data_IF_263198331472
#
_entry.id   IF_263198331472
#
_cell.length_a   1.000
_cell.length_b   1.000
_cell.length_c   1.000
_cell.angle_alpha   90.00
_cell.angle_beta   90.00
_cell.angle_gamma   90.00
#
_symmetry.space_group_name_H-M   'P 1'
#
loop_
_entity.id
_entity.type
_entity.pdbx_description
1 polymer ?
#
# COMPACT_ATOMS: atom_id res chain seq x y z
N UNK A 1 1.30 24.09 -8.18
CA UNK A 1 -0.50 23.69 -8.70
C UNK A 1 -1.06 24.55 -9.34
N UNK A 2 -1.97 24.38 -9.96
CA UNK A 2 -3.13 25.53 -10.51
C UNK A 2 -3.60 26.11 -9.30
N UNK A 3 -3.91 26.80 -9.29
CA UNK A 3 -4.49 28.01 -8.42
C UNK A 3 -5.89 27.21 -7.92
N UNK A 4 -6.69 26.80 -8.76
CA UNK A 4 -7.90 26.40 -8.31
C UNK A 4 -7.80 25.04 -7.65
N UNK A 5 -7.06 24.19 -7.52
CA UNK A 5 -6.56 23.07 -7.15
C UNK A 5 -6.04 22.90 -5.46
N UNK A 6 -5.67 24.32 -5.56
CA UNK A 6 -4.72 24.59 -4.18
C UNK A 6 -5.80 25.26 -3.15
N UNK A 7 -7.49 25.52 -4.20
CA UNK A 7 -8.47 26.36 -3.59
C UNK A 7 -9.28 25.08 -2.82
N UNK A 8 -9.37 24.37 -4.39
CA UNK A 8 -10.38 23.11 -3.83
C UNK A 8 -10.00 22.47 -2.28
N UNK A 9 -8.55 22.27 -2.61
CA UNK A 9 -7.52 21.69 -1.11
C UNK A 9 -8.11 22.26 0.16
N UNK A 10 -7.66 23.60 -0.11
CA UNK A 10 -8.25 24.13 1.24
C UNK A 10 -9.64 24.21 1.71
N UNK A 11 -10.46 24.44 0.92
CA UNK A 11 -12.15 24.16 1.10
C UNK A 11 -12.30 22.91 1.67
N UNK A 12 -11.71 21.53 1.04
CA UNK A 12 -11.46 20.63 1.70
C UNK A 12 -11.20 19.97 2.69
N UNK A 13 -10.17 20.89 3.19
CA UNK A 13 -10.05 20.93 4.87
C UNK A 13 -10.42 21.69 5.75
N UNK A 14 -10.90 22.99 4.96
CA UNK A 14 -11.85 23.61 6.06
C UNK A 14 -13.27 22.93 6.39
N UNK A 15 -13.77 21.89 5.20
CA UNK A 15 -15.04 21.18 5.47
C UNK A 15 -14.86 20.02 5.99
N UNK A 16 -13.53 19.64 6.23
CA UNK A 16 -13.24 18.43 6.85
C UNK A 16 -13.26 18.64 8.57
N UNK A 17 -12.45 19.78 8.30
CA UNK A 17 -12.40 20.23 10.24
C UNK A 17 -13.82 20.81 10.30
N UNK A 18 -14.95 21.31 9.47
CA UNK A 18 -15.98 21.27 9.99
C UNK A 18 -16.54 20.45 10.50
N UNK A 19 -16.69 19.51 9.68
CA UNK A 19 -17.14 17.80 9.88
C UNK A 19 -16.80 17.65 11.19
N UNK A 20 -15.48 17.30 11.71
CA UNK A 20 -14.80 16.54 12.29
C UNK A 20 -15.49 17.66 13.87
N UNK A 21 -15.37 19.21 14.18
CA UNK A 21 -16.54 19.94 15.17
C UNK A 21 -18.02 19.30 15.11
N UNK A 22 -18.51 19.15 14.56
CA UNK A 22 -20.06 18.58 14.43
C UNK A 22 -19.90 17.14 15.37
N UNK A 23 -18.83 16.20 14.85
CA UNK A 23 -18.75 14.91 15.30
C UNK A 23 -18.28 14.43 16.62
N UNK A 24 -17.53 16.13 17.31
CA UNK A 24 -16.92 15.94 18.38
C UNK A 24 -17.61 16.74 19.37
N UNK A 25 -18.72 17.26 18.79
CA UNK A 25 -18.81 18.27 19.74
C UNK A 25 -18.97 18.31 20.81
N UNK A 26 -18.98 17.48 22.18
CA UNK A 26 -19.05 17.62 23.15
C UNK A 26 -17.50 17.42 23.88
N UNK A 27 -16.51 17.32 23.47
CA UNK A 27 -15.26 17.37 23.97
C UNK A 27 -14.65 19.38 23.74
N UNK A 28 -14.21 19.81 25.11
CA UNK A 28 -13.74 21.12 25.40
C UNK A 28 -12.62 21.32 23.98
N UNK A 29 -12.19 20.78 23.05
CA UNK A 29 -11.14 20.67 22.01
C UNK A 29 -12.33 21.29 20.98
N UNK A 30 -13.12 20.93 20.55
CA UNK A 30 -14.11 21.00 19.40
C UNK A 30 -14.20 22.81 18.86
N UNK A 31 -13.98 23.43 20.16
CA UNK A 31 -13.86 25.27 19.49
C UNK A 31 -12.65 25.67 19.12
N UNK A 32 -11.75 24.69 19.43
CA UNK A 32 -10.23 25.03 18.73
C UNK A 32 -10.42 24.70 17.39
N UNK A 33 -11.31 23.17 16.96
CA UNK A 33 -11.33 23.19 15.77
C UNK A 33 -12.08 24.04 14.88
N UNK A 34 -12.86 24.76 15.35
CA UNK A 34 -14.08 25.91 14.83
C UNK A 34 -13.30 26.98 14.24
N UNK A 35 -12.25 27.55 15.37
CA UNK A 35 -11.29 28.73 14.71
C UNK A 35 -10.11 28.23 14.07
N UNK A 36 -9.76 26.85 14.17
CA UNK A 36 -8.38 26.64 13.16
C UNK A 36 -9.54 26.58 11.76
N UNK A 37 -10.61 25.94 11.34
CA UNK A 37 -10.98 26.23 10.26
C UNK A 37 -11.29 27.39 9.59
N UNK A 38 -11.82 28.32 10.43
CA UNK A 38 -12.03 29.02 9.82
C UNK A 38 -10.97 30.52 9.22
N UNK A 39 -9.48 30.23 10.16
CA UNK A 39 -8.02 30.50 10.14
C UNK A 39 -7.60 30.15 8.82
N UNK A 40 -7.83 29.06 8.35
CA UNK A 40 -7.43 28.11 7.49
C UNK A 40 -8.15 28.21 6.15
N UNK A 41 -9.70 28.64 6.31
CA UNK A 41 -10.72 29.04 5.13
C UNK A 41 -10.38 30.22 4.59
N UNK A 42 -9.81 31.72 5.66
CA UNK A 42 -9.39 32.76 5.77
C UNK A 42 -8.16 33.33 5.02
N UNK A 43 -7.07 32.07 5.17
CA UNK A 43 -5.91 31.92 4.63
C UNK A 43 -5.79 31.57 2.82
N UNK A 44 -6.91 30.60 2.62
CA UNK A 44 -7.37 29.85 1.32
C UNK A 44 -7.80 31.42 1.24
N UNK A 45 -8.71 32.46 1.23
CA UNK A 45 -9.21 33.77 0.28
C UNK A 45 -7.80 34.74 0.28
N UNK A 46 -6.93 35.01 0.95
CA UNK A 46 -6.62 36.09 1.30
C UNK A 46 -5.20 35.76 0.61
N UNK A 47 -4.84 34.50 0.44
CA UNK A 47 -3.02 34.49 0.20
C UNK A 47 -3.10 33.01 -0.65
N UNK A 48 -2.64 33.29 -1.73
CA UNK A 48 -2.65 32.24 -2.87
C UNK A 48 -1.09 32.04 -2.42
N UNK A 49 -0.12 32.08 -2.10
CA UNK A 49 1.26 31.79 -1.60
C UNK A 49 1.07 30.81 -0.38
N UNK A 50 0.26 31.55 0.57
CA UNK A 50 0.34 30.47 1.87
C UNK A 50 -1.18 28.92 1.78
N UNK A 51 -1.98 29.41 0.65
CA UNK A 51 -2.17 28.35 0.30
C UNK A 51 -1.68 27.40 -0.77
N UNK A 52 -1.27 27.80 -1.71
CA UNK A 52 0.34 26.62 -2.47
C UNK A 52 1.03 25.98 -1.36
N UNK A 53 1.22 26.87 -0.13
CA UNK A 53 2.34 25.90 0.90
C UNK A 53 1.27 24.99 1.86
N UNK A 54 0.47 25.16 2.18
CA UNK A 54 -0.44 24.29 2.37
C UNK A 54 -1.20 23.03 2.11
N UNK A 55 -1.58 23.33 0.81
CA UNK A 55 -1.64 22.57 0.01
C UNK A 55 -0.54 21.41 -0.40
N UNK A 56 1.02 22.13 -0.56
CA UNK A 56 1.78 21.16 -1.03
C UNK A 56 2.30 20.27 0.83
N UNK A 57 2.10 20.94 1.77
CA UNK A 57 1.71 19.94 2.84
C UNK A 57 1.40 19.05 3.06
N UNK A 58 -0.14 20.04 2.78
CA UNK A 58 -1.61 18.53 3.00
C UNK A 58 -0.84 17.44 2.04
N UNK A 59 -0.77 17.68 0.17
CA UNK A 59 -0.53 16.44 -0.47
C UNK A 59 0.94 15.87 -0.11
N UNK A 60 1.88 16.60 0.43
CA UNK A 60 3.19 15.27 1.10
C UNK A 60 2.69 14.26 1.94
N UNK A 61 1.63 14.50 3.22
CA UNK A 61 1.11 14.08 3.63
C UNK A 61 0.10 12.47 3.14
N UNK A 62 -0.65 13.37 2.53
CA UNK A 62 -1.35 12.40 1.45
C UNK A 62 -0.56 11.41 0.73
N UNK A 63 0.17 11.75 -0.15
CA UNK A 63 1.70 10.97 -0.40
C UNK A 63 1.95 9.86 0.32
N UNK A 64 2.54 10.18 1.27
CA UNK A 64 3.02 9.42 2.29
C UNK A 64 1.84 8.09 2.88
N UNK A 65 0.44 8.63 3.21
CA UNK A 65 -0.59 8.04 3.70
C UNK A 65 -1.22 6.67 2.24
N UNK A 66 -1.16 7.70 1.05
CA UNK A 66 -1.23 6.24 -0.12
C UNK A 66 -0.20 5.69 -0.21
N UNK A 67 0.99 5.86 0.54
CA UNK A 67 2.44 4.81 0.07
C UNK A 67 2.12 4.20 0.83
N UNK A 68 1.26 4.24 2.35
CA UNK A 68 1.21 3.16 3.69
C UNK A 68 0.26 2.52 2.97
N UNK A 69 -0.86 2.69 3.06
CA UNK A 69 -2.25 2.07 2.47
C UNK A 69 -1.85 1.23 1.24
N UNK A 70 -0.83 1.18 0.38
CA UNK A 70 -0.50 0.35 -1.01
C UNK A 70 0.27 -1.01 0.19
N UNK A 71 1.25 -0.56 0.77
CA UNK A 71 1.61 -1.62 1.75
C UNK A 71 0.69 -2.47 2.86
N UNK A 72 -0.51 -1.33 3.08
CA UNK A 72 -1.19 -2.49 3.99
C UNK A 72 -2.07 -3.10 2.73
N UNK A 73 -2.66 -2.74 2.03
CA UNK A 73 -3.41 -3.62 1.06
C UNK A 73 -3.02 -4.63 0.49
N UNK A 74 -1.67 -4.89 -0.15
CA UNK A 74 -0.86 -5.72 -0.70
C UNK A 74 -0.81 -6.52 0.93
N UNK A 75 -0.19 -6.56 2.48
CA UNK A 75 0.06 -7.32 3.41
C UNK A 75 -1.43 -7.79 3.74
N UNK A 76 -2.72 -7.34 3.45
CA UNK A 76 -3.84 -7.87 3.77
C UNK A 76 -4.09 -8.91 2.59
N UNK A 77 -3.93 -8.50 1.44
CA UNK A 77 -3.86 -9.59 0.29
C UNK A 77 -3.50 -10.57 0.22
N UNK A 78 -2.29 -10.66 0.80
CA UNK A 78 -0.94 -11.60 0.57
C UNK A 78 -1.16 -12.54 2.39
N UNK A 79 -1.56 -12.01 3.14
CA UNK A 79 -2.48 -13.02 4.38
C UNK A 79 -3.15 -13.58 4.48
N UNK A 80 -4.86 -13.19 3.46
CA UNK A 80 -6.09 -13.33 3.70
C UNK A 80 -5.83 -14.20 2.28
N UNK A 81 -5.15 -14.32 1.36
CA UNK A 81 -5.42 -15.12 0.19
C UNK A 81 -4.10 -15.96 -0.14
N UNK A 82 -3.14 -15.56 0.00
CA UNK A 82 -1.85 -15.78 -0.94
C UNK A 82 -1.30 -17.22 0.32
N UNK A 83 -1.48 -16.61 1.09
CA UNK A 83 -0.57 -17.45 2.67
C UNK A 83 -1.90 -18.33 2.91
N UNK A 84 -3.04 -18.69 3.12
CA UNK A 84 -3.85 -19.62 3.16
C UNK A 84 -3.69 -20.60 1.99
N UNK A 85 -3.61 -20.11 1.19
CA UNK A 85 -3.26 -21.04 -0.08
C UNK A 85 -2.04 -21.82 0.08
N UNK A 86 -0.90 -21.02 0.24
CA UNK A 86 0.68 -21.61 0.68
C UNK A 86 0.50 -22.67 1.18
N UNK A 87 -0.20 -22.43 2.48
CA UNK A 87 -0.73 -23.64 3.88
C UNK A 87 -1.28 -24.34 3.29
N UNK A 88 -2.08 -24.60 2.52
CA UNK A 88 -3.20 -25.61 1.51
C UNK A 88 -1.61 -26.41 0.89
N UNK A 89 -1.45 -25.54 0.13
CA UNK A 89 -0.16 -26.30 -1.03
C UNK A 89 0.62 -27.02 -0.24
N UNK A 90 1.21 -26.59 0.68
CA UNK A 90 2.11 -27.21 2.42
C UNK A 90 1.49 -28.59 2.51
N UNK A 91 0.19 -28.50 2.54
CA UNK A 91 -0.67 -29.82 3.24
C UNK A 91 -0.39 -31.00 1.99
N UNK A 92 -1.04 -30.26 0.98
CA UNK A 92 -0.54 -31.84 -0.16
C UNK A 92 0.44 -32.56 -0.51
N UNK A 93 1.33 -31.49 0.04
CA UNK A 93 2.73 -32.72 -0.08
C UNK A 93 2.93 -33.52 -1.59
N UNK A 94 3.28 -33.05 -2.61
CA UNK A 94 4.18 -32.59 -3.34
C UNK A 94 5.58 -32.00 -3.47
N UNK A 95 6.64 -32.34 -3.22
CA UNK A 95 7.46 -31.83 -2.94
C UNK A 95 8.14 -31.93 -4.22
N UNK A 96 7.63 -31.28 -5.37
CA UNK A 96 8.13 -31.05 -6.48
C UNK A 96 9.27 -30.44 -6.97
N UNK A 97 9.90 -30.11 -6.22
CA UNK A 97 11.44 -29.11 -6.66
C UNK A 97 12.10 -29.83 -5.56
N UNK A 98 11.67 -30.89 -4.55
CA UNK A 98 12.84 -31.90 -4.03
C UNK A 98 13.69 -31.00 -3.02
N UNK A 99 12.96 -29.71 -1.94
CA UNK A 99 13.35 -28.50 -1.56
C UNK A 99 14.06 -29.43 0.08
N UNK A 100 13.41 -29.87 0.36
CA UNK A 100 13.71 -30.65 1.50
C UNK A 100 15.15 -32.14 1.74
N UNK A 101 16.10 -31.74 2.44
CA UNK A 101 17.23 -32.70 2.45
C UNK A 101 16.93 -34.15 1.93
N UNK A 102 17.48 -34.85 1.32
CA UNK A 102 16.59 -35.91 0.52
C UNK A 102 17.74 -37.04 1.56
N UNK A 103 17.35 -38.43 1.22
CA UNK A 103 17.84 -39.64 2.03
C UNK A 103 18.75 -39.31 1.85
N UNK A 104 19.27 -39.62 0.30
CA UNK A 104 20.65 -40.05 -0.32
C UNK A 104 21.74 -39.15 -0.21
N UNK A 105 21.14 -37.82 0.31
CA UNK A 105 22.35 -37.10 0.69
C UNK A 105 22.92 -35.93 -0.80
N UNK A 106 21.75 -36.47 -1.84
CA UNK A 106 22.07 -36.21 -3.09
C UNK A 106 20.68 -36.15 -4.02
N UNK A 107 20.43 -35.12 -4.86
CA UNK A 107 19.20 -34.08 -5.48
C UNK A 107 19.26 -34.68 -6.59
N UNK A 108 20.88 -35.51 -7.53
CA UNK A 108 20.72 -35.51 -8.92
C UNK A 108 20.24 -37.58 -8.42
N UNK A 109 19.53 -37.63 -9.48
CA UNK A 109 19.11 -38.79 -9.86
C UNK A 109 20.31 -39.47 -11.00
N UNK A 110 20.23 -40.86 -10.58
CA UNK A 110 21.15 -41.46 -11.57
C UNK A 110 20.31 -41.64 -13.05
N UNK A 111 20.76 -41.06 -13.53
CA UNK A 111 20.51 -41.52 -15.31
C UNK A 111 20.96 -42.99 -15.85
N UNK A 112 20.30 -43.86 -15.57
CA UNK A 112 21.35 -45.37 -16.05
C UNK A 112 20.25 -45.48 -17.84
N UNK A 113 20.43 -44.54 -18.14
CA UNK A 113 19.86 -44.11 -20.06
C UNK A 113 21.23 -45.06 -20.32
N UNK A 114 20.72 -45.58 -21.22
CA UNK A 114 22.10 -46.01 -22.68
C UNK A 114 21.55 -44.82 -24.02
N UNK A 115 22.59 -44.36 -24.20
CA UNK A 115 22.03 -43.54 -25.34
C UNK A 115 22.18 -43.83 -26.37
N UNK A 116 21.37 -43.13 -27.09
CA UNK A 116 20.38 -43.44 -28.65
C UNK A 116 20.78 -42.40 -29.42
N UNK A 117 21.21 -42.68 -30.60
CA UNK A 117 21.28 -41.49 -31.38
C UNK A 117 20.56 -40.55 -31.47
N UNK A 118 18.68 -40.70 -31.33
CA UNK A 118 18.04 -39.80 -30.90
C UNK A 118 17.81 -38.78 -29.96
N UNK A 119 18.94 -39.09 -28.72
CA UNK A 119 19.18 -38.14 -27.72
C UNK A 119 20.18 -36.98 -28.43
N UNK A 120 21.09 -37.55 -29.14
CA UNK A 120 21.91 -36.26 -29.87
C UNK A 120 21.33 -35.27 -31.42
N UNK A 121 20.09 -35.80 -31.32
CA UNK A 121 19.50 -34.69 -32.41
C UNK A 121 19.03 -33.73 -32.11
N UNK A 122 18.66 -33.64 -30.75
CA UNK A 122 18.30 -32.11 -30.19
C UNK A 122 18.70 -32.07 -28.42
N UNK A 123 19.88 -31.92 -28.90
CA UNK A 123 21.06 -31.79 -27.26
C UNK A 123 20.27 -30.20 -26.39
N UNK A 124 19.63 -29.35 -26.71
CA UNK A 124 19.19 -28.32 -26.11
C UNK A 124 17.22 -28.49 -25.52
#
# INVERSE_FOLDING_TARGET
MKREKNLETMLVITVGMLVLYFVFREKTWANNLLIASLVIGLIGVFSDFLSEKVAWVWGKIAHYLGTFNSYVLLSIIFFVFLTPVAFLFKLTRKDSLKLKAQKNGTVYEERNHLYVAKDVENVW
#
